data_IF_963714518766
#
_entry.id   IF_963714518766
#
_cell.length_a   1.000
_cell.length_b   1.000
_cell.length_c   1.000
_cell.angle_alpha   90.00
_cell.angle_beta   90.00
_cell.angle_gamma   90.00
#
_symmetry.space_group_name_H-M   'P 1'
#
loop_
_entity.id
_entity.type
_entity.pdbx_description
1 polymer ?
#
# COMPACT_ATOMS: atom_id res chain seq x y z
N UNK A 1 -25.51 39.25 -34.90
CA UNK A 1 -25.20 40.17 -34.60
C UNK A 1 -23.36 40.19 -34.12
N UNK A 2 -22.99 39.19 -33.49
CA UNK A 2 -21.67 38.85 -32.90
C UNK A 2 -20.82 38.67 -34.69
N UNK A 3 -21.09 37.87 -35.59
CA UNK A 3 -20.35 38.04 -36.80
C UNK A 3 -20.50 39.19 -37.53
N UNK A 4 -21.24 40.19 -37.24
CA UNK A 4 -21.42 41.36 -38.15
C UNK A 4 -20.55 42.27 -37.35
N UNK A 5 -19.86 42.79 -35.81
CA UNK A 5 -19.03 43.16 -35.19
C UNK A 5 -17.69 42.85 -35.50
N UNK A 6 -17.56 41.14 -35.92
CA UNK A 6 -15.98 40.80 -36.32
C UNK A 6 -15.77 41.20 -37.48
N UNK A 7 -16.70 41.54 -38.83
CA UNK A 7 -16.42 42.18 -40.02
C UNK A 7 -15.89 43.59 -40.15
N UNK A 8 -15.85 44.06 -39.13
CA UNK A 8 -15.61 45.38 -39.13
C UNK A 8 -14.02 45.75 -38.85
N UNK A 9 -13.13 44.70 -38.45
CA UNK A 9 -12.23 44.86 -38.36
C UNK A 9 -10.84 43.98 -39.02
N UNK A 10 -10.35 44.68 -40.08
CA UNK A 10 -8.89 44.31 -40.39
C UNK A 10 -8.41 42.48 -39.62
N UNK A 11 -9.11 41.55 -39.30
CA UNK A 11 -8.17 41.13 -38.53
C UNK A 11 -8.05 39.41 -39.74
N UNK A 12 -6.85 38.82 -38.95
CA UNK A 12 -6.08 37.47 -39.61
C UNK A 12 -6.97 36.45 -39.36
N UNK A 13 -7.46 35.99 -41.19
CA UNK A 13 -8.56 34.01 -40.94
C UNK A 13 -8.24 33.40 -39.98
N UNK A 14 -7.25 33.32 -39.70
CA UNK A 14 -6.65 32.72 -38.51
C UNK A 14 -7.22 32.82 -36.91
N UNK A 15 -7.46 34.16 -36.94
CA UNK A 15 -8.02 34.66 -35.47
C UNK A 15 -9.44 33.93 -35.73
N UNK A 16 -10.26 34.95 -36.91
CA UNK A 16 -11.38 33.98 -36.99
C UNK A 16 -11.86 32.63 -37.13
N UNK A 17 -10.88 32.25 -37.40
CA UNK A 17 -11.20 30.43 -37.44
C UNK A 17 -10.74 29.83 -36.16
N UNK A 18 -10.21 30.66 -34.96
CA UNK A 18 -9.98 30.39 -33.75
C UNK A 18 -11.31 30.47 -32.77
N UNK A 19 -11.73 31.98 -33.12
CA UNK A 19 -12.89 32.50 -32.52
C UNK A 19 -14.37 31.29 -32.89
N UNK A 20 -14.01 31.50 -34.15
CA UNK A 20 -15.27 30.26 -34.41
C UNK A 20 -15.25 29.08 -33.54
N UNK A 21 -13.79 28.19 -33.45
CA UNK A 21 -14.00 27.50 -33.09
C UNK A 21 -14.21 27.21 -31.35
N UNK A 22 -14.03 28.52 -31.00
CA UNK A 22 -14.33 28.71 -29.38
C UNK A 22 -15.58 28.75 -29.30
N UNK A 23 -16.16 29.53 -30.10
CA UNK A 23 -17.81 29.63 -29.95
C UNK A 23 -18.07 27.89 -30.00
N UNK A 24 -17.62 27.06 -31.35
CA UNK A 24 -18.43 25.75 -31.23
C UNK A 24 -18.77 25.28 -29.76
N UNK A 25 -16.74 24.47 -29.73
CA UNK A 25 -16.87 24.17 -28.44
C UNK A 25 -17.67 24.68 -27.26
N UNK A 26 -17.77 25.88 -27.05
CA UNK A 26 -18.48 26.26 -25.80
C UNK A 26 -19.60 25.96 -25.87
N UNK A 27 -20.61 25.87 -27.46
CA UNK A 27 -22.03 25.63 -27.61
C UNK A 27 -22.19 24.41 -27.62
N UNK A 28 -21.14 23.84 -27.75
CA UNK A 28 -21.40 22.09 -27.26
C UNK A 28 -21.41 21.76 -25.94
N UNK A 29 -19.91 22.47 -25.22
CA UNK A 29 -19.98 21.61 -23.65
C UNK A 29 -21.54 21.98 -23.15
N UNK A 30 -22.14 23.50 -23.32
CA UNK A 30 -23.14 24.13 -22.61
C UNK A 30 -24.67 23.09 -22.91
N UNK A 31 -24.37 22.61 -24.07
CA UNK A 31 -25.76 21.25 -24.63
C UNK A 31 -25.08 20.21 -23.72
N UNK A 32 -23.94 19.43 -23.96
CA UNK A 32 -23.41 19.33 -22.85
C UNK A 32 -24.12 19.01 -21.16
N UNK A 33 -23.92 19.84 -21.29
CA UNK A 33 -24.09 20.45 -19.45
C UNK A 33 -25.35 20.48 -19.46
N UNK A 34 -26.35 20.99 -20.19
CA UNK A 34 -27.70 21.17 -19.88
C UNK A 34 -28.16 19.45 -20.20
N UNK A 35 -27.68 19.03 -20.84
CA UNK A 35 -28.53 17.50 -20.86
C UNK A 35 -28.20 16.93 -19.97
N UNK A 36 -27.21 17.07 -19.13
CA UNK A 36 -26.84 16.34 -18.09
C UNK A 36 -27.19 16.84 -16.69
N UNK A 37 -27.97 16.39 -15.83
CA UNK A 37 -28.32 16.83 -14.81
C UNK A 37 -27.43 16.90 -13.47
N UNK A 38 -26.45 15.70 -13.62
CA UNK A 38 -25.10 16.03 -12.28
C UNK A 38 -24.17 17.15 -12.93
N UNK A 39 -24.17 17.80 -14.19
CA UNK A 39 -23.29 19.11 -14.84
C UNK A 39 -23.94 20.27 -14.52
N UNK A 40 -25.13 20.10 -14.40
CA UNK A 40 -25.97 21.08 -14.23
C UNK A 40 -26.20 21.70 -12.68
N UNK A 41 -26.07 20.98 -12.14
CA UNK A 41 -25.85 21.11 -10.92
C UNK A 41 -24.13 21.24 -10.00
N UNK A 42 -23.42 21.01 -10.70
CA UNK A 42 -21.96 21.68 -10.99
C UNK A 42 -21.68 22.95 -10.91
N UNK A 43 -21.33 23.27 -9.73
CA UNK A 43 -21.25 25.03 -9.37
C UNK A 43 -19.30 24.37 -8.59
N UNK A 44 -18.54 24.99 -9.06
CA UNK A 44 -16.73 24.97 -8.88
C UNK A 44 -17.07 25.87 -7.32
N UNK A 45 -17.54 26.86 -6.93
CA UNK A 45 -17.49 27.38 -5.82
C UNK A 45 -18.31 26.32 -4.74
N UNK A 46 -19.73 25.63 -4.84
CA UNK A 46 -20.10 24.33 -4.06
C UNK A 46 -19.00 23.55 -4.17
N UNK A 47 -18.64 22.99 -5.22
CA UNK A 47 -17.70 21.66 -4.78
C UNK A 47 -16.57 21.91 -4.10
N UNK A 48 -15.68 23.08 -3.75
CA UNK A 48 -15.38 23.42 -2.98
C UNK A 48 -15.59 23.13 -1.62
N UNK A 49 -16.44 23.66 -1.48
CA UNK A 49 -17.43 24.05 -0.10
C UNK A 49 -17.25 22.18 0.39
N UNK A 50 -18.04 21.26 -0.62
CA UNK A 50 -18.43 20.28 -0.51
C UNK A 50 -17.16 19.57 -0.21
N UNK A 51 -15.86 19.43 -1.31
CA UNK A 51 -14.68 18.90 -0.53
C UNK A 51 -13.79 19.33 0.64
N UNK A 52 -14.21 20.72 1.03
CA UNK A 52 -13.64 20.53 2.35
C UNK A 52 -14.25 20.40 3.81
N UNK A 53 -15.81 20.43 3.29
CA UNK A 53 -16.53 19.36 4.51
C UNK A 53 -16.67 17.82 4.40
N UNK A 54 -16.15 17.15 3.39
CA UNK A 54 -15.81 15.65 3.31
C UNK A 54 -14.66 15.61 3.66
N UNK A 55 -13.51 16.52 3.65
CA UNK A 55 -11.93 16.17 4.21
C UNK A 55 -12.32 16.36 5.70
N UNK A 56 -13.17 17.58 6.08
CA UNK A 56 -13.38 17.54 7.98
C UNK A 56 -13.87 16.32 8.40
N UNK A 57 -15.09 15.84 7.28
CA UNK A 57 -15.99 14.70 8.34
C UNK A 57 -15.07 13.61 8.23
N UNK A 58 -14.40 13.60 7.26
CA UNK A 58 -13.65 11.96 6.92
C UNK A 58 -12.46 12.03 8.42
N UNK A 59 -11.61 13.13 8.58
CA UNK A 59 -10.72 13.49 9.76
C UNK A 59 -11.52 13.09 10.66
N UNK A 60 -12.78 13.83 11.15
CA UNK A 60 -13.51 13.41 12.27
C UNK A 60 -13.92 12.04 12.50
N UNK A 61 -13.92 11.29 11.39
CA UNK A 61 -14.49 9.86 11.46
C UNK A 61 -13.35 9.18 11.91
N UNK A 62 -12.18 9.46 11.36
CA UNK A 62 -10.95 8.97 11.82
C UNK A 62 -10.49 8.71 13.30
N UNK A 63 -10.88 10.02 13.85
CA UNK A 63 -10.65 10.49 15.39
C UNK A 63 -11.69 9.59 16.29
N UNK A 64 -12.88 9.37 15.24
CA UNK A 64 -13.88 9.02 16.48
C UNK A 64 -13.82 7.43 16.38
N UNK A 65 -13.38 7.21 15.34
CA UNK A 65 -12.42 5.51 14.76
C UNK A 65 -11.67 5.34 15.99
N UNK A 66 -10.84 5.60 15.94
CA UNK A 66 -9.26 5.74 17.25
C UNK A 66 -10.07 5.81 18.45
N UNK A 67 -11.05 6.95 18.60
CA UNK A 67 -11.22 7.03 20.06
C UNK A 67 -12.43 6.09 20.31
N UNK A 68 -12.61 5.63 19.98
CA UNK A 68 -14.05 4.39 20.37
C UNK A 68 -13.08 2.80 20.36
N UNK A 69 -12.68 2.84 19.25
CA UNK A 69 -11.37 1.73 19.23
C UNK A 69 -10.37 1.56 20.62
N UNK A 70 -10.10 2.68 20.97
CA UNK A 70 -9.30 2.79 22.44
C UNK A 70 -10.42 2.73 23.65
N UNK A 71 -11.59 3.19 23.59
CA UNK A 71 -12.67 3.41 24.27
C UNK A 71 -13.17 1.18 24.95
N UNK A 72 -13.31 0.83 23.90
CA UNK A 72 -13.94 -0.82 23.78
C UNK A 72 -12.43 -1.22 24.03
N UNK A 73 -11.36 -1.31 24.07
CA UNK A 73 -9.91 -2.04 24.50
C UNK A 73 -9.88 -1.98 25.51
N UNK A 74 -10.05 -0.44 26.18
CA UNK A 74 -9.59 -0.12 27.58
C UNK A 74 -11.07 -0.53 28.63
N UNK A 75 -12.35 -0.92 27.67
CA UNK A 75 -13.39 -1.55 28.43
C UNK A 75 -12.94 -3.27 28.49
N UNK A 76 -11.78 -3.74 28.36
CA UNK A 76 -11.91 -5.36 28.38
C UNK A 76 -10.43 -5.50 29.61
N UNK A 77 -9.94 -4.47 29.99
CA UNK A 77 -9.12 -4.07 30.69
C UNK A 77 -8.79 -4.71 32.13
N UNK A 78 -8.80 -5.69 32.57
CA UNK A 78 -8.57 -6.78 33.93
C UNK A 78 -8.56 -5.86 34.95
N UNK A 79 -9.81 -5.84 35.94
CA UNK A 79 -9.41 -4.72 36.97
C UNK A 79 -7.90 -5.32 37.96
N UNK A 80 -7.03 -4.26 38.46
CA UNK A 80 -6.30 -4.60 38.90
C UNK A 80 -6.42 -5.08 40.62
N UNK A 81 -7.27 -4.85 40.83
CA UNK A 81 -7.88 -5.55 42.37
C UNK A 81 -8.32 -6.71 42.36
N UNK A 82 -8.45 -7.57 41.21
CA UNK A 82 -8.66 -8.76 41.16
C UNK A 82 -7.52 -9.83 41.06
N UNK A 83 -6.09 -9.61 41.88
CA UNK A 83 -5.38 -10.73 41.99
C UNK A 83 -5.73 -12.06 42.05
N UNK A 84 -6.07 -12.75 41.67
CA UNK A 84 -6.43 -13.77 42.22
C UNK A 84 -5.27 -15.12 41.72
N UNK A 85 -4.48 -15.67 42.49
CA UNK A 85 -3.44 -17.00 42.54
C UNK A 85 -3.77 -17.26 41.17
N UNK A 86 -2.55 -17.64 40.71
CA UNK A 86 -3.00 -18.24 39.38
C UNK A 86 -3.44 -17.96 38.10
N UNK A 87 -4.27 -16.49 38.45
CA UNK A 87 -4.37 -16.42 37.24
C UNK A 87 -3.47 -15.73 36.14
N UNK A 88 -4.26 -14.78 34.83
CA UNK A 88 -2.78 -14.70 34.05
C UNK A 88 -2.06 -13.64 34.03
N UNK A 89 -3.07 -12.17 34.74
CA UNK A 89 -2.67 -11.12 34.96
C UNK A 89 -1.30 -11.51 36.33
N UNK A 90 -1.60 -12.27 37.00
CA UNK A 90 -0.57 -12.49 38.43
C UNK A 90 0.57 -12.96 37.34
N UNK A 91 0.66 -14.28 36.09
CA UNK A 91 1.85 -14.53 36.01
C UNK A 91 2.25 -13.69 35.00
N UNK A 92 1.67 -12.50 34.64
CA UNK A 92 2.13 -11.29 33.78
C UNK A 92 2.94 -10.55 34.88
N UNK A 93 2.65 -9.89 35.77
CA UNK A 93 2.92 -9.02 37.06
C UNK A 93 3.83 -9.44 36.89
N UNK A 94 4.20 -10.93 37.47
CA UNK A 94 5.74 -11.63 38.20
C UNK A 94 6.22 -11.74 37.02
N UNK A 95 6.22 -11.59 35.74
CA UNK A 95 7.39 -11.92 34.95
C UNK A 95 7.84 -10.29 34.90
N UNK A 96 6.89 -9.16 34.25
CA UNK A 96 7.04 -8.07 34.78
C UNK A 96 7.88 -7.19 35.49
N UNK A 97 7.76 -8.00 36.84
CA UNK A 97 8.21 -7.72 38.22
C UNK A 97 9.81 -8.13 38.15
N UNK A 98 9.93 -8.80 37.54
CA UNK A 98 11.61 -9.73 36.96
C UNK A 98 12.73 -9.31 36.33
N UNK A 99 13.76 -8.99 37.28
CA UNK A 99 15.09 -8.04 36.50
C UNK A 99 15.80 -8.91 35.35
N UNK A 100 15.85 -10.48 35.88
CA UNK A 100 16.38 -11.82 35.53
C UNK A 100 15.62 -12.87 35.42
N UNK A 101 16.30 -13.69 34.28
CA UNK A 101 15.77 -14.93 34.44
C UNK A 101 14.05 -14.83 33.95
N UNK A 102 13.47 -14.39 33.04
CA UNK A 102 12.60 -14.13 32.60
C UNK A 102 11.89 -15.12 31.47
N UNK A 103 10.51 -15.74 31.32
CA UNK A 103 10.06 -16.80 30.62
C UNK A 103 10.41 -16.71 28.82
N UNK A 104 10.91 -17.73 29.03
CA UNK A 104 10.67 -17.86 27.25
C UNK A 104 9.13 -17.12 26.45
N UNK A 105 9.41 -16.24 25.24
CA UNK A 105 8.34 -15.46 25.09
C UNK A 105 6.80 -16.88 24.76
N UNK A 106 7.41 -18.28 24.18
CA UNK A 106 6.08 -18.71 23.80
C UNK A 106 5.68 -19.06 25.44
N UNK A 107 6.55 -19.71 26.16
CA UNK A 107 5.92 -19.86 27.43
C UNK A 107 4.83 -19.33 27.83
N UNK A 108 5.57 -17.68 27.78
CA UNK A 108 4.62 -16.73 28.65
C UNK A 108 3.14 -16.75 27.95
N UNK A 109 3.25 -16.59 26.42
CA UNK A 109 2.06 -16.33 25.64
C UNK A 109 0.91 -17.37 26.12
N UNK A 110 1.56 -18.49 26.40
CA UNK A 110 1.11 -19.96 25.91
C UNK A 110 0.29 -19.82 27.89
N UNK A 111 0.80 -19.23 28.44
CA UNK A 111 0.03 -18.76 29.94
C UNK A 111 -0.43 -17.80 29.99
N UNK A 112 -0.28 -16.72 29.06
CA UNK A 112 -1.43 -15.21 29.15
C UNK A 112 -1.85 -14.67 27.62
N UNK A 113 -2.65 -16.12 26.61
CA UNK A 113 -2.69 -15.28 25.75
C UNK A 113 -3.83 -14.51 25.32
N UNK A 114 -4.90 -15.10 26.40
CA UNK A 114 -6.20 -14.63 26.62
C UNK A 114 -6.10 -12.94 27.10
N UNK A 115 -5.56 -12.96 28.19
CA UNK A 115 -4.97 -11.60 28.81
C UNK A 115 -4.37 -10.60 27.40
N UNK A 116 -3.36 -11.57 26.89
CA UNK A 116 -2.76 -10.92 25.84
C UNK A 116 -3.42 -10.17 24.92
N UNK A 117 -4.50 -10.85 24.11
CA UNK A 117 -5.53 -10.43 23.13
C UNK A 117 -6.53 -9.60 23.90
N UNK A 118 -7.03 -9.27 25.20
CA UNK A 118 -7.70 -8.55 25.65
C UNK A 118 -7.00 -7.41 25.64
N UNK A 119 -5.57 -7.23 26.13
CA UNK A 119 -4.61 -6.09 26.19
C UNK A 119 -4.26 -5.76 25.08
N UNK A 120 -4.33 -6.38 23.58
CA UNK A 120 -3.64 -5.76 22.55
C UNK A 120 -3.97 -6.77 21.36
N UNK A 121 -5.20 -7.03 20.84
CA UNK A 121 -6.12 -7.58 20.05
C UNK A 121 -5.36 -7.73 18.76
N UNK A 122 -4.16 -6.95 18.21
CA UNK A 122 -3.84 -7.25 16.71
C UNK A 122 -1.85 -7.59 17.38
N UNK A 123 -1.95 -8.74 16.98
CA UNK A 123 -0.16 -9.28 16.83
C UNK A 123 0.55 -9.42 14.98
N UNK A 124 1.53 -8.02 15.28
CA UNK A 124 2.24 -8.10 13.81
C UNK A 124 3.39 -9.22 14.29
N UNK A 125 3.70 -10.11 13.06
CA UNK A 125 4.25 -11.67 13.50
C UNK A 125 4.89 -11.97 11.96
N UNK A 126 5.78 -11.80 11.61
CA UNK A 126 6.43 -12.95 10.25
C UNK A 126 5.59 -14.46 10.77
N UNK A 127 5.15 -15.25 9.36
CA UNK A 127 4.86 -16.78 9.78
C UNK A 127 6.03 -17.74 9.98
N UNK A 128 7.31 -17.33 10.30
CA UNK A 128 8.16 -18.22 10.68
C UNK A 128 7.73 -17.73 12.73
N UNK A 129 7.65 -16.47 12.55
CA UNK A 129 7.48 -15.91 14.63
C UNK A 129 6.31 -16.67 15.09
N UNK A 130 5.31 -17.10 14.53
CA UNK A 130 3.65 -17.11 14.85
C UNK A 130 4.02 -18.62 14.96
N UNK A 131 4.60 -19.53 13.50
CA UNK A 131 5.20 -20.64 14.65
C UNK A 131 5.62 -21.52 15.64
N UNK A 132 6.67 -20.09 15.75
CA UNK A 132 7.66 -20.30 16.88
C UNK A 132 7.23 -19.96 18.19
N UNK A 133 6.45 -18.98 18.52
CA UNK A 133 5.76 -18.26 19.84
C UNK A 133 4.43 -18.93 20.41
N UNK A 134 3.40 -19.01 19.10
CA UNK A 134 2.08 -19.23 19.28
C UNK A 134 2.07 -20.64 19.38
N UNK A 135 0.74 -20.63 20.18
CA UNK A 135 0.39 -22.62 20.45
C UNK A 135 -0.30 -22.93 19.20
N UNK A 136 -0.34 -24.08 18.77
CA UNK A 136 -1.10 -24.83 17.72
C UNK A 136 -2.25 -24.91 17.76
N UNK A 137 -3.29 -24.11 18.00
CA UNK A 137 -4.62 -24.47 18.34
C UNK A 137 -5.01 -23.53 16.75
N UNK A 138 -6.17 -23.97 16.66
CA UNK A 138 -7.37 -23.64 15.53
C UNK A 138 -8.10 -22.20 16.25
N UNK A 139 -8.41 -21.39 15.10
CA UNK A 139 -9.07 -20.59 15.31
C UNK A 139 -8.67 -19.20 16.81
N UNK A 140 -7.54 -19.50 16.78
CA UNK A 140 -7.14 -18.23 17.97
C UNK A 140 -7.35 -16.88 17.93
N UNK A 141 -7.51 -16.40 16.33
CA UNK A 141 -7.75 -14.95 15.75
C UNK A 141 -8.42 -15.01 15.10
N UNK A 142 -9.77 -14.06 15.15
CA UNK A 142 -10.89 -13.77 13.90
C UNK A 142 -9.90 -13.63 12.31
N UNK A 143 -8.96 -12.85 12.81
CA UNK A 143 -8.48 -12.72 11.23
C UNK A 143 -6.85 -12.95 10.57
N UNK A 144 -6.15 -13.37 9.47
CA UNK A 144 -5.10 -12.99 9.56
C UNK A 144 -4.89 -12.38 8.35
N UNK A 145 -4.26 -11.71 8.03
CA UNK A 145 -3.95 -10.60 7.32
C UNK A 145 -2.71 -10.57 6.69
N UNK A 146 -2.26 -11.26 5.54
CA UNK A 146 -0.92 -11.65 4.99
C UNK A 146 -0.62 -9.58 4.41
N UNK A 147 -0.05 -9.37 4.76
CA UNK A 147 0.70 -8.39 3.79
C UNK A 147 2.37 -8.20 2.95
N UNK A 148 2.34 -8.24 1.53
CA UNK A 148 3.56 -8.50 0.94
C UNK A 148 3.61 -10.36 0.53
N UNK A 149 2.60 -10.33 -0.21
CA UNK A 149 1.98 -11.93 0.16
C UNK A 149 2.91 -12.27 -0.74
N UNK A 150 3.21 -11.66 -1.94
CA UNK A 150 4.18 -11.84 -2.87
C UNK A 150 5.53 -12.89 -2.89
N UNK A 151 5.99 -12.17 -1.73
CA UNK A 151 7.29 -12.84 -1.27
C UNK A 151 7.25 -14.07 -0.07
N UNK A 152 5.70 -14.42 0.42
CA UNK A 152 5.87 -15.37 1.43
C UNK A 152 5.53 -16.58 0.97
N UNK A 153 6.44 -17.89 0.68
CA UNK A 153 5.93 -19.36 0.75
C UNK A 153 4.89 -19.92 0.81
N UNK A 154 4.10 -20.33 0.17
CA UNK A 154 2.54 -20.71 0.33
C UNK A 154 2.90 -22.01 1.55
N UNK A 155 3.49 -22.63 1.88
CA UNK A 155 4.00 -23.40 3.29
C UNK A 155 4.22 -22.69 3.76
N UNK A 156 5.25 -21.64 3.94
CA UNK A 156 5.26 -20.82 5.18
C UNK A 156 3.67 -20.33 6.08
N UNK A 157 2.55 -20.35 5.30
CA UNK A 157 2.01 -19.48 5.85
C UNK A 157 0.55 -19.93 6.57
N UNK A 158 0.77 -21.42 5.62
CA UNK A 158 -0.06 -22.34 6.48
C UNK A 158 -0.31 -22.51 8.02
N UNK A 159 0.94 -22.31 8.85
CA UNK A 159 0.29 -22.27 9.84
C UNK A 159 0.02 -20.87 10.55
N UNK A 160 -0.01 -19.82 9.93
CA UNK A 160 -0.79 -18.64 11.01
C UNK A 160 -2.47 -18.95 10.18
N UNK A 161 -2.87 -19.22 8.88
CA UNK A 161 -4.07 -19.54 8.43
C UNK A 161 -4.72 -20.51 9.10
N UNK A 162 -4.22 -21.44 9.74
CA UNK A 162 -4.85 -22.83 10.74
C UNK A 162 -5.49 -21.53 11.99
N UNK A 163 -4.57 -20.29 12.48
CA UNK A 163 -5.02 -20.36 13.41
C UNK A 163 -6.27 -18.64 13.54
N UNK A 164 -6.15 -18.78 12.40
CA UNK A 164 -7.62 -18.01 11.93
C UNK A 164 -8.68 -18.41 11.43
N UNK A 165 -10.01 -17.71 11.70
CA UNK A 165 -11.05 -17.98 11.48
C UNK A 165 -11.07 -17.30 9.74
N UNK A 166 -10.31 -16.09 9.72
CA UNK A 166 -10.91 -15.85 8.30
C UNK A 166 -9.39 -15.11 7.54
N UNK A 167 -9.29 -15.29 6.13
CA UNK A 167 -7.66 -14.98 5.95
C UNK A 167 -8.09 -13.46 4.76
N UNK A 168 -6.96 -12.76 5.11
CA UNK A 168 -7.23 -11.91 3.59
C UNK A 168 -5.81 -11.87 3.23
N UNK A 169 -5.69 -11.97 1.68
CA UNK A 169 -3.85 -12.04 1.53
C UNK A 169 -3.97 -10.40 0.41
N UNK A 170 -3.04 -9.97 0.56
CA UNK A 170 -2.63 -8.27 0.13
C UNK A 170 -1.14 -8.54 -0.25
N UNK A 171 -0.91 -8.44 -1.65
CA UNK A 171 0.19 -8.45 -2.39
C UNK A 171 0.05 -8.11 -4.11
N UNK A 172 1.30 -8.05 -4.00
CA UNK A 172 0.94 -7.42 -6.12
C UNK A 172 1.84 -8.73 -6.50
N UNK A 173 1.51 -9.41 -7.72
CA UNK A 173 2.12 -10.68 -7.97
C UNK A 173 3.32 -10.15 -9.13
N UNK A 174 3.41 -8.43 -9.65
CA UNK A 174 4.38 -8.24 -10.40
C UNK A 174 5.76 -7.61 -9.48
N UNK A 175 5.72 -7.68 -7.88
CA UNK A 175 6.68 -7.45 -7.25
C UNK A 175 7.69 -8.60 -7.33
N UNK A 176 8.72 -8.40 -6.11
CA UNK A 176 9.64 -10.12 -6.31
C UNK A 176 8.85 -11.08 -5.81
N UNK A 177 9.33 -12.18 -6.05
CA UNK A 177 8.87 -13.30 -5.52
C UNK A 177 9.14 -13.79 -4.27
N UNK A 178 8.51 -15.02 -3.66
CA UNK A 178 9.86 -14.94 -2.60
C UNK A 178 11.34 -15.46 -2.86
N UNK A 179 12.25 -15.31 -1.97
CA UNK A 179 13.69 -16.16 -2.40
C UNK A 179 13.97 -17.43 -1.59
N UNK A 180 13.98 -18.10 -2.26
CA UNK A 180 14.97 -19.19 -1.89
C UNK A 180 16.32 -19.18 -1.49
N UNK A 181 16.56 -18.15 -1.35
CA UNK A 181 18.35 -17.51 -0.66
C UNK A 181 18.47 -18.45 0.80
N UNK A 182 18.12 -18.75 1.42
CA UNK A 182 18.48 -19.67 2.28
C UNK A 182 18.38 -20.73 2.59
N UNK A 183 17.28 -21.73 1.54
CA UNK A 183 17.05 -22.98 1.27
C UNK A 183 18.65 -23.57 0.44
N UNK A 184 19.15 -22.97 -0.71
CA UNK A 184 20.09 -23.49 -1.03
C UNK A 184 21.24 -23.71 -0.60
N UNK A 185 21.16 -24.17 0.81
CA UNK A 185 22.54 -24.87 1.78
C UNK A 185 22.05 -25.78 2.51
N UNK A 186 21.04 -26.68 2.26
CA UNK A 186 20.52 -27.81 2.76
C UNK A 186 20.13 -28.75 1.26
N UNK A 187 20.67 -28.87 0.01
CA UNK A 187 20.08 -29.92 -0.39
C UNK A 187 21.56 -31.28 -0.85
N UNK A 188 21.24 -31.82 -0.06
CA UNK A 188 21.74 -33.48 -0.52
C UNK A 188 21.12 -33.62 -1.92
N UNK A 189 21.69 -33.77 -3.23
CA UNK A 189 21.81 -34.06 -4.27
C UNK A 189 20.53 -35.24 -4.84
N UNK A 190 20.09 -35.68 -3.89
CA UNK A 190 19.54 -36.94 -3.95
C UNK A 190 17.81 -37.31 -3.42
N UNK A 191 17.26 -36.04 -3.45
CA UNK A 191 15.60 -35.97 -3.59
C UNK A 191 14.89 -35.31 -4.36
N UNK A 192 14.75 -35.17 -5.65
CA UNK A 192 13.67 -34.50 -5.98
C UNK A 192 12.08 -34.26 -5.66
N UNK A 193 12.57 -33.31 -4.32
CA UNK A 193 11.06 -32.80 -4.01
C UNK A 193 11.19 -31.32 -4.95
N UNK A 194 10.48 -31.08 -6.11
CA UNK A 194 9.74 -30.02 -6.36
C UNK A 194 9.15 -29.63 -5.34
N UNK A 195 10.29 -28.31 -5.10
CA UNK A 195 9.65 -27.28 -3.87
C UNK A 195 8.46 -26.76 -4.73
N UNK A 196 7.46 -26.31 -3.84
CA UNK A 196 6.04 -25.83 -4.52
C UNK A 196 6.73 -24.19 -4.37
N UNK A 197 7.15 -23.50 -5.28
CA UNK A 197 7.84 -22.34 -4.82
C UNK A 197 6.72 -20.69 -5.09
N UNK A 198 5.32 -21.41 -5.23
CA UNK A 198 4.46 -20.29 -5.31
C UNK A 198 4.18 -19.44 -4.42
N UNK A 199 4.28 -18.67 -4.35
CA UNK A 199 3.84 -17.35 -2.88
C UNK A 199 2.71 -18.14 -2.74
N UNK A 200 1.97 -17.20 -1.61
CA UNK A 200 0.72 -17.71 -0.43
C UNK A 200 -0.05 -17.10 -1.46
N UNK A 201 0.13 -15.31 -2.23
CA UNK A 201 -0.81 -14.62 -3.28
C UNK A 201 -1.08 -15.09 -4.26
N UNK A 202 -0.04 -15.80 -5.38
CA UNK A 202 -0.40 -17.08 -6.58
C UNK A 202 -1.22 -18.02 -5.97
N UNK A 203 -1.05 -18.87 -4.78
CA UNK A 203 -2.16 -19.94 -4.74
C UNK A 203 -3.49 -19.38 -4.30
N UNK A 204 -3.83 -18.31 -3.41
CA UNK A 204 -4.70 -17.82 -2.82
C UNK A 204 -5.31 -17.31 -4.11
N UNK A 205 -5.23 -16.96 -5.38
CA UNK A 205 -5.50 -15.89 -6.68
C UNK A 205 -6.53 -16.77 -7.34
N UNK A 206 -5.82 -18.40 -7.13
CA UNK A 206 -6.37 -19.77 -7.63
C UNK A 206 -7.98 -19.65 -7.65
N UNK A 207 -7.97 -19.61 -6.15
CA UNK A 207 -8.91 -19.95 -5.07
C UNK A 207 -9.94 -19.03 -4.29
N UNK A 208 -9.26 -17.35 -4.13
CA UNK A 208 -10.37 -16.69 -3.42
C UNK A 208 -10.54 -15.35 -4.67
N UNK A 209 -11.92 -15.07 -4.16
CA UNK A 209 -11.91 -13.92 -5.21
C UNK A 209 -11.46 -12.84 -5.21
N UNK A 210 -10.56 -12.54 -6.26
CA UNK A 210 -9.01 -11.36 -6.46
C UNK A 210 -10.28 -9.96 -6.78
N UNK A 211 -9.46 -9.14 -6.10
CA UNK A 211 -9.75 -7.74 -6.27
C UNK A 211 -8.49 -7.03 -6.26
N UNK A 212 -8.54 -6.11 -7.27
CA UNK A 212 -7.45 -5.12 -7.76
C UNK A 212 -7.51 -3.78 -7.10
N UNK A 213 -6.87 -3.54 -6.37
CA UNK A 213 -6.78 -1.34 -5.98
C UNK A 213 -6.23 -0.63 -7.25
N UNK A 214 -7.08 0.37 -7.55
CA UNK A 214 -6.87 0.81 -9.24
C UNK A 214 -6.09 2.07 -8.82
N UNK A 215 -6.14 2.65 -7.70
CA UNK A 215 -5.71 4.27 -7.80
C UNK A 215 -4.46 4.38 -7.01
N UNK A 216 -3.80 4.53 -8.14
CA UNK A 216 -1.95 4.74 -7.53
C UNK A 216 -1.84 6.45 -7.17
N UNK A 217 -1.23 6.44 -5.51
CA UNK A 217 -1.23 7.92 -5.17
C UNK A 217 0.36 7.91 -4.43
N UNK A 218 0.81 6.66 -4.44
CA UNK A 218 2.55 7.42 -3.65
C UNK A 218 3.14 8.03 -4.29
N UNK A 219 3.10 7.62 -5.65
CA UNK A 219 4.20 8.50 -6.32
C UNK A 219 3.81 10.05 -6.31
N UNK A 220 4.81 10.94 -6.39
CA UNK A 220 4.33 12.33 -6.19
C UNK A 220 4.44 13.18 -7.67
N UNK A 221 5.27 12.22 -8.68
CA UNK A 221 5.18 12.57 -10.40
C UNK A 221 4.47 11.47 -10.37
N UNK A 222 3.52 11.42 -11.77
CA UNK A 222 2.85 10.31 -12.46
C UNK A 222 4.30 9.96 -12.94
N UNK A 223 5.18 10.55 -13.96
CA UNK A 223 6.21 9.85 -14.73
C UNK A 223 6.88 8.69 -14.36
N UNK A 224 6.69 9.12 -12.94
CA UNK A 224 7.56 7.43 -11.85
C UNK A 224 6.82 6.22 -11.50
N UNK A 225 5.45 6.00 -12.17
CA UNK A 225 4.88 4.99 -12.38
C UNK A 225 4.65 4.86 -13.45
N UNK A 226 4.57 5.53 -14.60
CA UNK A 226 3.88 5.51 -16.14
C UNK A 226 4.79 4.18 -16.48
N UNK A 227 6.26 4.08 -16.60
CA UNK A 227 7.00 2.58 -16.91
C UNK A 227 6.04 1.44 -16.65
N UNK A 228 6.06 1.60 -15.24
CA UNK A 228 5.70 0.54 -14.44
C UNK A 228 3.88 -0.13 -14.64
N UNK A 229 3.43 1.46 -15.14
CA UNK A 229 1.58 1.14 -15.49
C UNK A 229 1.76 0.40 -16.69
N UNK A 230 2.39 0.82 -17.87
CA UNK A 230 2.53 0.57 -19.23
C UNK A 230 3.06 -1.21 -19.38
N UNK A 231 3.84 -1.41 -19.06
CA UNK A 231 4.91 -2.29 -18.68
C UNK A 231 4.31 -3.84 -17.79
N UNK A 232 3.77 -3.34 -16.85
CA UNK A 232 3.40 -4.59 -16.05
C UNK A 232 1.75 -4.67 -15.23
N UNK A 233 0.76 -3.32 -15.67
CA UNK A 233 -0.20 -3.13 -15.17
C UNK A 233 -1.12 -2.99 -16.47
N UNK A 234 -0.39 -2.41 -17.29
CA UNK A 234 -1.55 -2.82 -18.80
C UNK A 234 -2.30 -1.33 -18.77
N UNK A 235 -1.57 -0.09 -18.22
CA UNK A 235 -2.59 1.09 -17.90
C UNK A 235 -3.70 1.20 -17.09
N UNK A 236 -3.82 0.22 -16.52
CA UNK A 236 -5.14 -0.08 -15.10
C UNK A 236 -5.39 0.95 -13.79
N UNK A 237 -3.94 1.21 -13.94
CA UNK A 237 -3.65 1.89 -12.51
C UNK A 237 -4.19 3.82 -12.74
N UNK A 238 -4.85 3.94 -12.18
CA UNK A 238 -5.32 5.61 -12.04
C UNK A 238 -4.48 6.20 -11.54
N UNK A 239 -3.65 7.02 -12.60
CA UNK A 239 -2.92 8.53 -11.83
C UNK A 239 -3.76 9.64 -11.50
N UNK A 240 -3.09 10.66 -11.05
CA UNK A 240 -3.61 11.73 -10.46
C UNK A 240 -2.74 12.72 -11.48
N UNK A 241 -2.99 13.50 -12.91
CA UNK A 241 -2.13 14.18 -13.45
C UNK A 241 -1.47 15.38 -12.73
N UNK A 242 -0.63 15.88 -12.76
CA UNK A 242 0.25 16.87 -12.65
C UNK A 242 -0.73 17.91 -13.20
N UNK A 243 -0.75 19.32 -12.20
CA UNK A 243 -1.23 20.51 -12.92
C UNK A 243 0.06 21.76 -13.04
N UNK A 244 1.37 20.67 -12.65
CA UNK A 244 2.58 21.48 -12.98
C UNK A 244 3.18 20.44 -14.31
N UNK A 245 3.96 21.89 -15.13
CA UNK A 245 4.88 21.47 -16.31
C UNK A 245 5.67 20.81 -15.64
N UNK A 246 7.04 20.09 -16.11
CA UNK A 246 8.54 18.88 -15.43
C UNK A 246 9.19 20.48 -14.98
N UNK A 247 9.21 20.10 -13.37
CA UNK A 247 10.48 20.74 -13.24
C UNK A 247 11.52 19.57 -12.86
N UNK A 248 12.92 20.52 -13.38
CA UNK A 248 14.16 19.92 -13.28
C UNK A 248 14.09 19.56 -11.86
N UNK A 249 14.99 18.09 -11.99
CA UNK A 249 14.84 17.43 -10.61
C UNK A 249 13.65 16.62 -9.64
N UNK A 250 12.37 17.03 -10.48
CA UNK A 250 11.19 16.51 -10.75
C UNK A 250 10.43 15.37 -11.36
N UNK A 251 10.98 14.12 -11.14
CA UNK A 251 9.81 12.92 -12.00
C UNK A 251 11.12 12.24 -12.74
N UNK A 252 11.55 12.03 -13.84
CA UNK A 252 12.05 11.05 -14.48
C UNK A 252 13.02 11.83 -15.47
N UNK A 253 14.23 12.13 -14.91
CA UNK A 253 15.57 12.48 -15.62
C UNK A 253 16.16 11.17 -16.28
N UNK A 254 16.91 11.72 -17.36
CA UNK A 254 17.68 10.84 -17.93
C UNK A 254 19.52 11.59 -18.40
N UNK A 255 19.95 11.49 -17.38
CA UNK A 255 21.53 11.53 -17.87
C UNK A 255 22.83 10.55 -18.67
N UNK A 256 23.05 10.94 -19.67
CA UNK A 256 24.41 9.82 -20.55
C UNK A 256 25.25 10.39 -19.95
N UNK A 257 26.26 9.51 -19.82
CA UNK A 257 27.57 8.88 -19.77
C UNK A 257 28.28 8.80 -19.83
N UNK A 258 28.73 9.69 -21.52
CA UNK A 258 29.53 9.13 -23.13
C UNK A 258 30.71 8.61 -22.03
N UNK A 259 31.38 8.91 -21.41
CA UNK A 259 32.75 8.60 -21.19
C UNK A 259 32.62 7.55 -20.09
N UNK A 260 31.49 6.72 -19.78
CA UNK A 260 30.92 5.53 -18.80
C UNK A 260 31.89 4.38 -19.17
N UNK A 261 32.50 3.64 -18.45
CA UNK A 261 33.04 2.28 -18.69
C UNK A 261 32.74 1.47 -18.05
N UNK A 262 32.26 0.27 -18.46
CA UNK A 262 31.84 -0.78 -17.12
C UNK A 262 33.26 -1.60 -17.27
N UNK A 263 33.90 -2.16 -16.01
CA UNK A 263 34.80 -2.78 -15.76
C UNK A 263 34.51 -4.28 -15.28
N UNK A 264 34.32 -5.19 -15.92
CA UNK A 264 33.97 -6.37 -16.00
C UNK A 264 34.42 -7.36 -14.84
N UNK A 265 35.93 -7.12 -14.06
CA UNK A 265 36.88 -7.42 -13.51
C UNK A 265 35.99 -7.18 -11.92
N UNK A 266 35.88 -5.75 -11.64
CA UNK A 266 34.99 -5.20 -10.65
C UNK A 266 33.97 -5.35 -10.66
N UNK A 267 32.94 -5.45 -11.12
CA UNK A 267 32.15 -5.43 -11.94
C UNK A 267 31.15 -3.75 -11.60
N UNK A 268 32.12 -2.80 -11.80
CA UNK A 268 31.58 -1.12 -11.22
C UNK A 268 31.97 -0.48 -12.61
N UNK A 269 31.30 0.99 -12.39
CA UNK A 269 31.36 2.13 -13.32
C UNK A 269 31.87 3.01 -12.40
N UNK A 270 32.93 3.24 -12.31
CA UNK A 270 33.37 4.47 -11.50
C UNK A 270 32.99 6.05 -12.04
N UNK A 271 32.98 6.23 -13.60
CA UNK A 271 33.08 7.21 -13.79
C UNK A 271 31.46 7.76 -13.78
N UNK A 272 30.67 6.54 -13.98
CA UNK A 272 28.78 6.36 -13.31
C UNK A 272 28.86 7.21 -12.16
N UNK A 273 29.78 6.30 -11.14
CA UNK A 273 29.14 6.28 -9.93
C UNK A 273 29.96 7.73 -9.05
N UNK A 274 31.10 7.98 -9.86
CA UNK A 274 31.44 9.76 -9.36
C UNK A 274 30.34 10.60 -9.49
N UNK A 275 29.55 10.12 -11.10
CA UNK A 275 28.64 11.51 -11.15
C UNK A 275 27.36 11.24 -10.46
N UNK A 276 27.23 10.28 -10.34
CA UNK A 276 25.99 9.95 -9.19
C UNK A 276 25.89 10.73 -7.95
N UNK A 277 27.13 10.46 -7.51
CA UNK A 277 27.98 10.91 -6.43
C UNK A 277 27.43 12.80 -6.48
N UNK A 278 28.45 12.96 -7.24
CA UNK A 278 28.06 14.42 -7.72
C UNK A 278 26.82 15.33 -7.73
N UNK A 279 25.86 14.48 -8.24
CA UNK A 279 24.32 14.63 -8.33
C UNK A 279 23.47 14.63 -7.25
N UNK A 280 23.92 14.01 -6.23
CA UNK A 280 23.35 14.09 -4.61
C UNK A 280 23.89 14.64 -3.51
N UNK A 281 25.24 15.49 -4.39
CA UNK A 281 25.88 16.44 -3.45
C UNK A 281 26.17 17.88 -3.80
N UNK A 282 24.79 18.12 -4.79
CA UNK A 282 24.30 19.41 -5.55
C UNK A 282 23.31 20.01 -4.41
#
# INVERSE_FOLDING_TARGET
>A
DYLNTYLDKERDLKDLYLEYKKLFYKQKIDSIVEASSILKSFRSLNEEEVITEFRDLDQKLLNINRDFIIAKTSQRRPDKDVLIEGSEFKILDHEHSKLRRQLPIRSLLSQTFELALEIKPVFLMSPLSVSTYLASELDMFDCVIFDEASQIFACDALGSIYRAKQCIVIGDTKQMPPTAFFQATTTDESMDVEYDLDSILDKASETFETRSLKWHYRSRSEELITFSNQSFYNNNLITIPQSKEHEEGFGVDFYFVSDGLYDDQTRTNQIEAERVCDMLFK
#
